data_IF_902100498898
#
_entry.id   IF_902100498898
#
_cell.length_a   1.000
_cell.length_b   1.000
_cell.length_c   1.000
_cell.angle_alpha   90.00
_cell.angle_beta   90.00
_cell.angle_gamma   90.00
#
_symmetry.space_group_name_H-M   'P 1'
#
loop_
_entity.id
_entity.type
_entity.pdbx_description
1 polymer ?
#
# COMPACT_ATOMS: atom_id res chain seq x y z
N UNK A 1 12.72 15.59 -5.51
CA UNK A 1 11.77 14.72 -4.99
C UNK A 1 10.77 15.29 -4.39
N UNK A 2 9.43 13.94 -4.42
CA UNK A 2 8.33 14.09 -3.55
C UNK A 2 7.45 13.46 -2.55
N UNK A 3 7.77 13.51 -1.49
CA UNK A 3 7.56 12.75 -0.59
C UNK A 3 5.79 12.34 -0.64
N UNK A 4 5.25 11.97 -1.35
CA UNK A 4 3.43 12.18 -1.22
C UNK A 4 3.32 10.82 -0.70
N UNK A 5 2.05 10.22 0.65
CA UNK A 5 2.35 9.72 1.30
C UNK A 5 1.04 8.68 0.80
N UNK A 6 0.19 8.74 -0.60
CA UNK A 6 -0.09 7.85 -1.40
C UNK A 6 -0.66 7.79 -2.29
N UNK A 7 -1.04 7.00 -3.26
CA UNK A 7 -1.23 6.87 -4.86
C UNK A 7 -2.18 8.56 -5.33
N UNK A 8 -3.20 8.34 -4.63
CA UNK A 8 -4.36 9.61 -4.53
C UNK A 8 -3.63 10.96 -4.51
N UNK A 9 -2.70 10.73 -3.98
CA UNK A 9 -2.17 12.68 -3.63
C UNK A 9 -0.76 12.33 -4.64
N UNK A 10 0.01 11.19 -4.60
CA UNK A 10 0.75 11.06 -5.77
C UNK A 10 0.61 11.47 -7.11
N UNK A 11 -1.16 11.22 -7.52
CA UNK A 11 -1.56 11.35 -9.06
C UNK A 11 -1.73 12.93 -8.67
N UNK A 12 -2.34 13.23 -8.21
CA UNK A 12 -2.76 15.23 -7.81
C UNK A 12 -1.08 15.66 -8.20
N UNK A 13 0.09 15.44 -7.54
CA UNK A 13 1.11 16.05 -8.02
C UNK A 13 1.68 15.49 -8.92
N UNK A 14 1.53 14.79 -9.72
CA UNK A 14 1.92 14.01 -11.41
C UNK A 14 1.55 15.13 -12.35
N UNK A 15 0.31 15.04 -11.93
CA UNK A 15 -0.72 16.27 -12.68
C UNK A 15 0.14 17.71 -12.71
N UNK A 16 0.76 18.49 -11.38
CA UNK A 16 0.76 19.75 -11.64
C UNK A 16 2.71 19.57 -11.97
N UNK A 17 3.13 18.72 -11.79
CA UNK A 17 4.49 18.18 -12.21
C UNK A 17 4.75 18.09 -14.07
N UNK A 18 3.48 16.89 -14.36
CA UNK A 18 3.64 17.49 -16.12
C UNK A 18 3.55 18.75 -16.35
N UNK A 19 2.56 19.34 -16.19
CA UNK A 19 2.02 20.79 -16.22
C UNK A 19 3.26 21.83 -16.51
N UNK A 20 4.39 21.43 -15.98
CA UNK A 20 5.68 22.09 -16.02
C UNK A 20 6.96 21.14 -16.32
N UNK A 21 6.38 20.27 -17.44
CA UNK A 21 7.35 19.04 -18.04
C UNK A 21 8.32 18.32 -17.39
N UNK A 22 8.21 18.09 -16.42
CA UNK A 22 8.68 17.43 -14.98
C UNK A 22 8.37 16.17 -14.05
N UNK A 23 7.02 15.86 -14.75
CA UNK A 23 6.88 14.68 -14.85
C UNK A 23 7.80 12.97 -15.47
N UNK A 24 8.26 12.24 -14.95
CA UNK A 24 9.35 11.26 -15.11
C UNK A 24 10.97 11.66 -14.88
N UNK A 25 10.93 12.91 -14.42
CA UNK A 25 11.97 13.61 -14.19
C UNK A 25 12.57 13.69 -11.99
N UNK A 26 11.15 14.39 -11.67
CA UNK A 26 10.81 14.00 -10.37
C UNK A 26 10.39 12.69 -9.46
N UNK A 27 11.69 12.19 -9.20
CA UNK A 27 11.27 10.84 -8.37
C UNK A 27 9.80 11.52 -6.92
N UNK A 28 9.25 10.35 -6.87
CA UNK A 28 7.85 10.55 -6.08
C UNK A 28 7.69 9.15 -5.54
N UNK A 29 7.19 9.52 -4.29
CA UNK A 29 6.37 7.99 -3.38
C UNK A 29 5.03 7.83 -3.60
N UNK A 30 4.76 6.57 -3.51
CA UNK A 30 3.27 6.38 -3.00
C UNK A 30 3.03 5.28 -2.11
N UNK A 31 1.97 4.94 -1.76
CA UNK A 31 0.93 4.05 -1.39
C UNK A 31 -0.07 3.26 -1.82
N UNK A 32 -0.76 1.80 -1.37
CA UNK A 32 -1.91 1.42 -1.44
C UNK A 32 -1.83 0.39 -2.70
N UNK A 33 -1.20 1.06 -3.83
CA UNK A 33 -0.77 0.30 -5.36
C UNK A 33 -1.87 0.26 -6.01
N UNK A 34 -2.55 1.24 -5.39
CA UNK A 34 -3.87 1.80 -7.01
C UNK A 34 -3.65 1.35 -8.31
N UNK A 35 -4.37 0.74 -9.14
CA UNK A 35 -4.49 0.84 -11.00
C UNK A 35 -3.51 1.60 -11.34
N UNK A 36 -4.18 3.18 -11.30
CA UNK A 36 -3.33 3.89 -11.57
C UNK A 36 -2.02 4.69 -10.93
N UNK A 37 -1.91 4.05 -10.01
CA UNK A 37 -0.14 4.13 -9.63
C UNK A 37 0.43 3.20 -10.09
N UNK A 38 0.22 2.39 -10.03
CA UNK A 38 0.97 1.06 -11.14
C UNK A 38 1.41 1.09 -12.40
N UNK A 39 0.23 2.11 -12.94
CA UNK A 39 0.09 2.62 -14.57
C UNK A 39 1.39 3.45 -14.76
N UNK A 40 1.57 4.70 -13.72
CA UNK A 40 2.29 5.49 -13.40
C UNK A 40 3.90 5.08 -13.38
N UNK A 41 3.69 4.06 -11.97
CA UNK A 41 5.04 3.63 -12.41
C UNK A 41 5.77 2.60 -13.42
N UNK A 42 5.07 2.29 -14.11
CA UNK A 42 5.24 1.33 -15.45
C UNK A 42 6.19 2.49 -16.44
N UNK A 43 5.33 3.45 -16.46
CA UNK A 43 5.41 4.15 -17.28
C UNK A 43 6.55 5.20 -16.81
N UNK A 44 6.99 5.06 -15.63
CA UNK A 44 8.02 5.68 -15.03
C UNK A 44 7.54 7.49 -14.66
N UNK A 45 6.06 7.66 -14.39
CA UNK A 45 6.02 8.76 -13.86
C UNK A 45 6.08 8.68 -12.38
N UNK A 46 5.68 7.98 -11.87
CA UNK A 46 5.70 7.56 -10.33
C UNK A 46 6.88 6.21 -9.77
N UNK A 47 8.00 6.94 -8.89
CA UNK A 47 8.72 6.18 -8.89
C UNK A 47 8.54 4.75 -8.16
N UNK A 48 7.57 4.30 -7.54
CA UNK A 48 7.55 3.30 -6.55
C UNK A 48 5.90 3.67 -5.75
N UNK A 49 5.39 2.51 -5.09
CA UNK A 49 4.66 2.73 -4.36
C UNK A 49 4.58 1.22 -2.94
N UNK A 50 3.98 1.79 -1.98
CA UNK A 50 4.09 0.49 -1.26
C UNK A 50 2.93 -0.45 -0.84
N UNK A 51 2.39 -1.78 -1.36
CA UNK A 51 1.54 -2.00 -1.59
C UNK A 51 1.26 -3.08 0.05
N UNK A 52 -0.26 -2.78 0.13
CA UNK A 52 -1.18 -3.46 1.31
C UNK A 52 -1.59 -4.71 0.84
N UNK A 53 -0.83 -6.00 0.96
CA UNK A 53 -2.31 -6.73 0.44
C UNK A 53 -3.77 -7.16 1.29
N UNK A 54 -4.53 -6.57 1.23
CA UNK A 54 -5.93 -6.09 1.47
C UNK A 54 -6.47 -7.57 2.10
N UNK A 55 -6.14 -8.44 1.24
CA UNK A 55 -6.93 -10.22 1.54
C UNK A 55 -6.16 -9.95 2.75
N UNK A 56 -4.74 -10.40 3.03
CA UNK A 56 -4.18 -10.70 4.57
C UNK A 56 -4.51 -10.29 5.21
N UNK A 57 -4.51 -8.78 5.39
CA UNK A 57 -5.48 -7.68 6.65
C UNK A 57 -6.78 -8.25 7.01
N UNK A 58 -7.82 -8.40 6.10
CA UNK A 58 -9.14 -8.74 5.94
C UNK A 58 -9.30 -10.38 6.35
N UNK A 59 -8.49 -11.27 6.05
CA UNK A 59 -8.44 -12.65 6.68
C UNK A 59 -7.99 -12.66 8.12
N UNK A 60 -6.66 -11.70 8.39
CA UNK A 60 -6.50 -11.90 10.04
C UNK A 60 -7.10 -11.52 10.72
N UNK A 61 -8.34 -10.12 10.62
CA UNK A 61 -9.29 -9.27 10.95
C UNK A 61 -10.06 -10.21 11.56
N UNK A 62 -10.15 -11.03 10.28
CA UNK A 62 -11.27 -11.54 10.90
C UNK A 62 -11.57 -13.05 11.66
N UNK A 63 -10.63 -13.83 11.44
CA UNK A 63 -9.77 -14.41 12.91
C UNK A 63 -9.65 -13.98 14.37
N UNK A 64 -9.01 -13.00 13.95
CA UNK A 64 -9.23 -12.34 15.42
C UNK A 64 -10.48 -11.92 16.21
N UNK A 65 -11.43 -11.26 15.16
CA UNK A 65 -13.06 -11.05 15.69
C UNK A 65 -13.51 -12.26 16.19
N UNK A 66 -13.27 -13.79 15.26
CA UNK A 66 -13.95 -14.68 16.07
C UNK A 66 -13.32 -15.38 17.72
N UNK A 67 -11.94 -15.18 17.42
CA UNK A 67 -11.47 -15.27 18.33
C UNK A 67 -11.77 -14.62 19.79
N UNK A 68 -11.55 -13.06 19.59
CA UNK A 68 -12.41 -12.41 20.41
C UNK A 68 -14.02 -12.52 20.69
N UNK A 69 -14.69 -12.65 20.04
CA UNK A 69 -16.18 -13.31 20.17
C UNK A 69 -16.37 -14.59 20.88
N UNK A 70 -15.28 -15.52 20.60
CA UNK A 70 -15.14 -16.82 21.54
C UNK A 70 -14.68 -16.66 22.98
N UNK A 71 -14.48 -14.76 23.44
CA UNK A 71 -13.64 -14.94 25.06
C UNK A 71 -12.38 -15.55 24.70
N UNK A 72 -11.53 -16.02 23.80
CA UNK A 72 -10.12 -15.68 23.75
C UNK A 72 -9.20 -14.44 23.43
N UNK A 73 -8.04 -14.26 23.84
CA UNK A 73 -6.91 -13.58 23.81
C UNK A 73 -6.28 -13.76 22.44
N UNK A 74 -6.31 -13.05 21.21
CA UNK A 74 -5.61 -13.20 20.02
C UNK A 74 -3.81 -12.84 20.26
N UNK A 75 -3.41 -13.33 19.64
CA UNK A 75 -2.02 -13.30 19.68
C UNK A 75 -1.76 -11.20 19.19
N UNK A 76 -0.94 -10.77 19.86
CA UNK A 76 -0.25 -9.47 19.12
C UNK A 76 0.94 -9.81 19.01
N UNK A 77 1.22 -8.63 18.53
CA UNK A 77 3.19 -8.38 17.93
C UNK A 77 3.62 -7.55 18.70
N UNK A 78 3.14 -6.68 19.02
CA UNK A 78 3.69 -4.92 19.93
C UNK A 78 1.96 -4.73 20.55
N UNK A 79 2.52 -3.59 21.69
CA UNK A 79 0.88 -3.09 21.76
C UNK A 79 1.41 -1.84 21.77
N UNK A 80 0.37 -0.62 21.08
CA UNK A 80 0.45 0.69 20.82
C UNK A 80 -0.08 1.34 21.67
N UNK A 81 0.16 2.61 22.16
CA UNK A 81 -0.93 3.33 23.07
C UNK A 81 -1.76 4.50 22.27
N UNK A 82 -2.83 4.25 22.95
CA UNK A 82 -3.84 5.32 22.23
C UNK A 82 -4.46 6.58 23.01
N UNK A 83 -3.24 6.85 24.27
CA UNK A 83 -3.76 7.91 24.95
C UNK A 83 -4.26 7.59 26.18
N UNK A 84 -4.90 6.19 26.00
CA UNK A 84 -5.68 5.52 27.23
C UNK A 84 -4.76 4.40 27.72
N UNK A 85 -4.69 3.52 27.08
CA UNK A 85 -3.95 2.14 27.53
C UNK A 85 -3.53 1.55 26.06
N UNK A 86 -2.40 0.28 26.56
CA UNK A 86 -1.22 0.05 25.22
C UNK A 86 -3.05 -1.29 24.88
N UNK A 87 -2.79 -0.75 23.85
CA UNK A 87 -3.73 -1.68 22.61
C UNK A 87 -2.77 -2.90 22.08
N UNK A 88 -2.98 -4.24 22.55
CA UNK A 88 -2.65 -5.30 22.21
C UNK A 88 -2.87 -5.22 19.76
N UNK A 89 -1.73 -4.95 19.20
CA UNK A 89 -1.42 -5.05 17.78
C UNK A 89 -1.34 -5.79 17.05
N UNK A 90 -1.86 -6.13 16.11
CA UNK A 90 -0.79 -7.24 14.76
C UNK A 90 -0.37 -6.23 13.43
N UNK A 91 0.35 -5.87 13.56
CA UNK A 91 1.24 -5.38 12.49
C UNK A 91 1.86 -5.94 11.53
N UNK A 92 0.78 -5.92 10.33
CA UNK A 92 1.41 -6.96 9.40
C UNK A 92 2.58 -6.43 8.17
N UNK A 93 3.25 -6.97 7.67
CA UNK A 93 4.26 -6.40 6.47
C UNK A 93 3.81 -5.88 5.89
N UNK A 94 3.99 -4.76 4.78
CA UNK A 94 4.18 -3.64 3.49
C UNK A 94 5.20 -4.39 3.08
N UNK A 95 4.88 -4.09 1.64
CA UNK A 95 5.83 -4.31 0.70
C UNK A 95 5.67 -3.86 -0.49
N UNK A 96 7.42 -3.20 -0.73
CA UNK A 96 7.64 -2.11 -1.73
C UNK A 96 7.36 -2.64 -2.95
N UNK A 97 7.09 -1.80 -4.11
CA UNK A 97 6.59 -1.98 -5.46
C UNK A 97 7.10 -1.07 -6.29
N UNK A 98 8.19 -1.00 -7.32
CA UNK A 98 8.36 -0.55 -7.86
C UNK A 98 8.34 -1.14 -9.39
N UNK A 99 8.79 -0.31 -10.73
CA UNK A 99 8.83 -0.77 -11.74
C UNK A 99 9.24 -2.71 -11.93
N UNK A 100 10.04 -2.71 -11.31
CA UNK A 100 10.51 -4.08 -11.52
C UNK A 100 10.62 -5.58 -10.60
N UNK A 101 9.19 -5.29 -10.21
CA UNK A 101 8.67 -6.44 -9.39
C UNK A 101 7.17 -6.22 -9.36
N UNK A 102 6.56 -5.40 -10.05
CA UNK A 102 5.00 -5.16 -10.33
C UNK A 102 4.27 -6.45 -10.28
N UNK A 103 4.95 -7.18 -11.17
CA UNK A 103 3.92 -8.60 -12.01
C UNK A 103 4.44 -9.63 -10.51
N UNK A 104 5.93 -9.68 -9.74
CA UNK A 104 5.78 -10.54 -8.68
C UNK A 104 5.26 -10.24 -7.18
N UNK A 105 4.15 -9.38 -7.70
CA UNK A 105 3.80 -8.83 -6.24
C UNK A 105 1.74 -8.54 -6.83
N UNK A 106 1.57 -7.03 -7.17
CA UNK A 106 0.29 -6.80 -7.29
C UNK A 106 -0.58 -7.47 -8.71
N UNK A 107 0.25 -8.26 -9.22
CA UNK A 107 -0.25 -9.10 -9.96
C UNK A 107 -0.06 -10.51 -9.85
N UNK A 108 0.60 -11.08 -9.45
CA UNK A 108 1.14 -12.84 -8.94
C UNK A 108 -0.13 -13.03 -8.28
N UNK A 109 -0.21 -11.43 -6.97
CA UNK A 109 -1.45 -11.88 -6.01
C UNK A 109 -2.78 -11.67 -6.70
N UNK A 110 -3.17 -11.19 -7.62
CA UNK A 110 -4.10 -11.01 -8.52
C UNK A 110 -5.06 -9.66 -7.63
N UNK A 111 -4.56 -8.95 -7.10
CA UNK A 111 -4.77 -7.60 -6.55
C UNK A 111 -5.00 -6.66 -7.98
N UNK A 112 -4.39 -6.89 -8.97
CA UNK A 112 -4.75 -6.26 -10.26
C UNK A 112 -4.57 -7.36 -11.47
N UNK A 113 -5.23 -7.73 -12.22
CA UNK A 113 -5.18 -8.11 -13.98
C UNK A 113 -4.04 -7.73 -14.52
N UNK A 114 -3.03 -8.66 -15.12
CA UNK A 114 -2.44 -8.03 -16.34
C UNK A 114 -3.25 -7.63 -17.08
N UNK A 115 -4.19 -7.93 -17.70
CA UNK A 115 -5.44 -7.57 -18.06
C UNK A 115 -5.85 -6.03 -18.19
N UNK A 116 -6.04 -5.81 -17.13
CA UNK A 116 -6.41 -3.78 -16.85
C UNK A 116 -4.96 -3.12 -16.25
N UNK A 117 -3.40 -3.70 -16.40
CA UNK A 117 -2.96 -2.99 -17.02
C UNK A 117 -2.25 -1.90 -18.33
#
# INVERSE_FOLDING_TARGET
AVVASNDATAGGAIQALSAQGLSGKVAISGQDADLAGIKRIAVGTQTMTVYKPITLLANTAAEIAVELGNGQEPKADTSLNNGLKDVPSRLLTPIDVNKNNIKDTVIKDGFHKESEL
#
